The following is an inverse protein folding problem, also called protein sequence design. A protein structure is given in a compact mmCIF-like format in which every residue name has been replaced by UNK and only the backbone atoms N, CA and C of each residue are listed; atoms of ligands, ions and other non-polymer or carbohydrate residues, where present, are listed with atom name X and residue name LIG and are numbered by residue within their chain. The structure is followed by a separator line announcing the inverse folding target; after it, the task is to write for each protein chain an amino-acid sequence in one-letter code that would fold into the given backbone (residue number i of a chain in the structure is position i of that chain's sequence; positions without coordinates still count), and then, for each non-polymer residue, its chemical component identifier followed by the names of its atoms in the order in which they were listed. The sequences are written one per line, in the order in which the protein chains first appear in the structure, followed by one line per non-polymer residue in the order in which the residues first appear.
data_IF_216074687479
#
_entry.id   IF_216074687479
#
_cell.length_a   1.000
_cell.length_b   1.000
_cell.length_c   1.000
_cell.angle_alpha   90.00
_cell.angle_beta   90.00
_cell.angle_gamma   90.00
#
_symmetry.space_group_name_H-M   'P 1'
#
loop_
_entity.id
_entity.type
_entity.pdbx_description
1 polymer ?
#
# COMPACT_ATOMS: atom_id res chain seq x y z
N UNK A 1 -3.58 12.70 15.91
CA UNK A 1 -4.07 12.85 14.50
C UNK A 1 -5.19 13.43 14.57
N UNK A 2 -5.73 14.33 14.44
CA UNK A 2 -7.51 14.98 14.39
C UNK A 2 -7.99 14.44 13.83
N UNK A 3 -9.26 13.41 14.49
CA UNK A 3 -10.22 12.98 14.55
C UNK A 3 -11.27 13.38 13.09
N UNK A 4 -11.48 12.94 11.92
CA UNK A 4 -12.04 13.91 11.28
C UNK A 4 -13.75 13.76 11.56
N UNK A 5 -14.56 14.60 11.01
CA UNK A 5 -16.42 14.56 11.36
C UNK A 5 -16.94 13.63 10.38
N UNK A 6 -17.50 12.54 10.84
CA UNK A 6 -18.90 12.05 10.47
C UNK A 6 -20.25 12.63 10.83
N UNK A 7 -21.13 12.98 9.35
CA UNK A 7 -22.16 13.12 9.90
C UNK A 7 -23.17 12.36 9.21
N UNK A 8 -24.47 11.70 10.06
CA UNK A 8 -25.49 10.81 9.48
C UNK A 8 -26.78 12.12 9.62
N UNK A 9 -27.28 11.93 8.29
CA UNK A 9 -28.62 13.17 8.16
C UNK A 9 -30.01 11.85 7.31
N UNK A 10 -31.09 11.73 8.26
CA UNK A 10 -32.24 11.53 7.63
C UNK A 10 -33.48 11.89 8.21
N UNK A 11 -34.51 11.77 7.49
CA UNK A 11 -35.72 12.23 8.03
C UNK A 11 -36.39 11.45 9.18
N UNK A 12 -35.90 10.26 9.18
CA UNK A 12 -36.25 9.40 10.41
C UNK A 12 -36.04 9.43 11.40
N UNK A 13 -36.16 10.65 12.79
CA UNK A 13 -35.43 10.74 14.12
C UNK A 13 -34.95 9.40 14.46
N UNK A 14 -35.61 8.54 14.40
CA UNK A 14 -35.75 7.46 15.56
C UNK A 14 -34.67 6.06 14.59
N UNK A 15 -34.60 5.95 13.44
CA UNK A 15 -33.73 5.82 12.77
C UNK A 15 -31.79 6.30 12.98
N UNK A 16 -31.85 7.15 12.69
CA UNK A 16 -30.69 7.68 12.58
C UNK A 16 -30.19 8.15 13.73
N UNK A 17 -30.92 8.11 15.12
CA UNK A 17 -30.24 8.32 16.14
C UNK A 17 -29.97 7.25 16.96
N UNK A 18 -30.74 6.04 16.24
CA UNK A 18 -30.67 4.39 16.54
C UNK A 18 -29.14 3.74 16.09
N UNK A 19 -28.97 4.01 14.94
CA UNK A 19 -27.64 4.20 14.02
C UNK A 19 -26.32 4.99 14.09
N UNK A 20 -26.71 6.13 14.87
CA UNK A 20 -25.97 6.83 15.21
C UNK A 20 -24.72 6.30 16.44
N UNK A 21 -26.17 5.76 17.52
CA UNK A 21 -25.85 4.94 18.71
C UNK A 21 -25.00 3.85 18.68
N UNK A 22 -25.59 3.03 17.89
CA UNK A 22 -24.76 1.82 17.46
C UNK A 22 -22.98 2.32 17.34
N UNK A 23 -22.96 3.08 15.64
CA UNK A 23 -21.96 3.52 15.69
C UNK A 23 -20.66 3.93 17.19
N UNK A 24 -21.29 5.04 17.76
CA UNK A 24 -20.80 5.70 18.80
C UNK A 24 -20.28 4.59 19.76
N UNK A 25 -20.66 3.31 19.70
CA UNK A 25 -20.37 2.19 20.42
C UNK A 25 -19.40 0.78 19.81
N UNK A 26 -19.28 1.09 18.54
CA UNK A 26 -18.22 0.46 18.07
C UNK A 26 -16.72 0.54 18.67
N UNK A 27 -15.88 -0.17 19.01
CA UNK A 27 -14.83 -0.23 19.13
C UNK A 27 -13.68 0.29 18.16
N UNK A 28 -13.32 1.39 18.97
CA UNK A 28 -12.30 2.07 17.82
C UNK A 28 -12.66 2.66 16.48
N UNK A 29 -14.09 3.32 17.31
CA UNK A 29 -14.56 4.11 15.76
C UNK A 29 -13.88 5.27 15.52
N UNK A 30 -13.54 5.54 13.90
CA UNK A 30 -12.01 6.43 13.66
C UNK A 30 -12.79 8.29 13.81
N UNK A 31 -13.98 8.29 13.92
CA UNK A 31 -14.36 9.53 13.68
C UNK A 31 -15.41 10.27 14.92
N UNK A 32 -15.17 11.30 14.74
CA UNK A 32 -16.11 12.72 15.75
C UNK A 32 -17.19 12.15 15.02
N UNK A 33 -18.42 11.70 15.47
CA UNK A 33 -19.81 11.49 15.09
C UNK A 33 -20.60 12.14 15.60
N UNK A 34 -21.61 13.18 14.73
CA UNK A 34 -22.44 13.91 14.99
C UNK A 34 -24.01 13.25 13.78
N UNK A 35 -25.04 13.88 14.11
CA UNK A 35 -26.25 13.31 13.34
C UNK A 35 -27.45 14.56 13.80
N UNK A 36 -27.90 14.28 12.70
CA UNK A 36 -28.97 15.23 12.66
C UNK A 36 -30.31 14.76 12.37
N UNK A 37 -31.62 15.06 12.26
CA UNK A 37 -32.72 15.07 11.63
C UNK A 37 -33.53 15.70 10.59
N UNK A 38 -32.39 16.86 10.61
CA UNK A 38 -33.26 18.08 9.60
C UNK A 38 -31.88 18.59 8.70
N UNK A 39 -31.85 18.82 7.33
CA UNK A 39 -30.92 19.04 6.77
C UNK A 39 -30.59 20.56 6.28
N UNK A 40 -31.46 21.50 6.89
CA UNK A 40 -31.36 22.74 7.46
C UNK A 40 -30.30 22.97 8.85
N UNK A 41 -30.41 22.34 9.68
CA UNK A 41 -29.25 22.39 10.44
C UNK A 41 -27.66 21.42 10.33
N UNK A 42 -28.19 20.73 9.03
CA UNK A 42 -26.64 19.98 9.00
C UNK A 42 -25.94 21.29 7.88
N UNK A 43 -26.68 21.75 7.28
CA UNK A 43 -26.41 22.88 6.25
C UNK A 43 -25.79 24.27 7.20
N UNK A 44 -26.33 24.44 8.31
CA UNK A 44 -25.78 25.50 9.43
C UNK A 44 -24.54 24.74 9.89
N UNK A 45 -24.27 23.32 10.46
CA UNK A 45 -22.96 22.77 10.91
C UNK A 45 -21.99 22.98 9.62
N UNK A 46 -22.18 22.61 8.37
CA UNK A 46 -21.30 22.91 7.59
C UNK A 46 -20.55 24.20 7.09
N UNK A 47 -21.39 25.06 7.32
CA UNK A 47 -20.42 26.25 7.30
C UNK A 47 -19.43 26.60 8.76
N UNK A 48 -19.13 25.70 9.71
CA UNK A 48 -18.38 26.36 10.56
C UNK A 48 -17.67 24.68 10.95
N UNK A 49 -18.20 23.86 10.12
CA UNK A 49 -17.68 22.47 10.86
C UNK A 49 -17.09 21.53 9.35
N UNK A 50 -15.80 21.14 9.26
CA UNK A 50 -15.25 20.39 8.69
C UNK A 50 -15.97 18.97 8.44
N UNK A 51 -16.55 18.72 7.22
CA UNK A 51 -17.00 17.04 7.40
C UNK A 51 -16.58 16.17 6.00
N UNK A 52 -15.72 14.66 6.69
CA UNK A 52 -15.41 14.07 5.83
C UNK A 52 -15.99 13.18 5.36
N UNK A 53 -16.90 12.91 6.09
CA UNK A 53 -18.06 11.26 5.75
C UNK A 53 -19.26 11.94 5.84
N UNK A 54 -20.25 11.96 4.84
CA UNK A 54 -21.48 12.17 4.92
C UNK A 54 -22.14 10.86 4.58
N UNK A 55 -23.21 10.49 5.35
CA UNK A 55 -24.42 9.63 5.29
C UNK A 55 -25.73 10.66 5.38
N UNK A 56 -26.04 10.66 3.78
CA UNK A 56 -27.40 11.49 3.40
C UNK A 56 -28.46 10.63 3.29
N UNK A 57 -29.66 10.81 3.66
CA UNK A 57 -31.24 10.33 3.15
C UNK A 57 -31.30 10.55 1.84
N UNK A 58 -31.73 9.93 0.74
CA UNK A 58 -31.31 10.58 -0.32
C UNK A 58 -32.46 11.41 -0.98
N UNK A 59 -33.68 11.56 0.45
CA UNK A 59 -34.48 12.36 0.02
C UNK A 59 -33.75 13.59 -0.33
N UNK A 60 -32.59 14.16 1.02
CA UNK A 60 -32.08 15.41 0.94
C UNK A 60 -31.25 15.87 -0.26
N UNK A 61 -30.97 14.48 -0.97
CA UNK A 61 -30.28 14.91 -1.99
C UNK A 61 -30.42 15.88 -2.61
N UNK A 62 -31.81 16.30 -3.26
CA UNK A 62 -31.70 17.78 -4.30
C UNK A 62 -31.50 19.18 -3.29
N UNK A 63 -31.11 18.89 -2.31
CA UNK A 63 -31.47 19.92 -1.32
C UNK A 63 -29.80 20.43 -0.73
N UNK A 64 -29.69 19.43 -1.02
CA UNK A 64 -27.75 19.62 -0.90
C UNK A 64 -26.79 19.77 -1.46
N UNK A 65 -27.62 19.48 -3.00
CA UNK A 65 -26.65 19.59 -3.95
C UNK A 65 -25.77 20.63 -4.10
N UNK A 66 -26.43 21.99 -4.05
CA UNK A 66 -25.72 23.15 -3.99
C UNK A 66 -24.40 23.14 -2.96
N UNK A 67 -24.66 22.85 -1.97
CA UNK A 67 -23.79 22.61 -0.97
C UNK A 67 -22.79 21.59 -0.83
N UNK A 68 -23.04 20.37 -1.60
CA UNK A 68 -21.90 19.62 -1.68
C UNK A 68 -21.20 20.43 -2.85
N UNK A 69 -21.63 20.60 -4.03
CA UNK A 69 -21.01 21.31 -5.50
C UNK A 69 -19.81 22.17 -4.61
N UNK A 70 -20.00 22.88 -3.66
CA UNK A 70 -19.09 24.12 -3.41
C UNK A 70 -17.81 23.31 -2.13
N UNK A 71 -18.03 22.13 -1.83
CA UNK A 71 -17.34 21.42 -0.44
C UNK A 71 -16.32 20.34 -1.28
N UNK A 72 -16.82 19.54 -2.80
CA UNK A 72 -16.70 18.51 -3.79
C UNK A 72 -15.32 17.91 -3.15
N UNK A 73 -14.46 18.42 -3.09
CA UNK A 73 -13.23 18.08 -2.82
C UNK A 73 -12.51 17.04 -1.74
N UNK A 74 -13.37 17.49 -0.60
CA UNK A 74 -12.87 16.81 0.85
C UNK A 74 -14.61 15.85 1.54
N UNK A 75 -15.86 15.69 0.67
CA UNK A 75 -16.27 15.02 1.07
C UNK A 75 -17.11 14.22 0.48
N UNK A 76 -16.97 12.75 1.31
CA UNK A 76 -17.71 11.32 0.97
C UNK A 76 -18.62 11.18 1.30
N UNK A 77 -19.79 11.35 0.32
CA UNK A 77 -20.76 11.86 0.74
C UNK A 77 -21.92 10.46 0.09
N UNK A 78 -22.57 9.53 1.27
CA UNK A 78 -22.79 7.94 0.79
C UNK A 78 -24.95 8.44 1.17
N UNK A 79 -25.75 8.22 0.05
CA UNK A 79 -26.64 8.54 0.34
C UNK A 79 -28.02 6.86 0.47
N UNK A 80 -28.96 6.87 1.91
CA UNK A 80 -29.38 5.89 2.37
C UNK A 80 -30.62 6.01 1.59
N UNK A 81 -31.16 4.67 0.77
CA UNK A 81 -31.96 4.49 -0.38
C UNK A 81 -32.98 3.59 0.23
N UNK A 82 -34.11 3.60 -0.12
CA UNK A 82 -35.05 2.85 0.20
C UNK A 82 -35.37 1.56 -1.32
N UNK A 83 -34.25 1.82 -2.06
CA UNK A 83 -34.44 0.93 -3.39
C UNK A 83 -33.26 0.33 -3.33
N UNK A 84 -33.27 -1.11 -3.12
CA UNK A 84 -32.30 -1.97 -3.45
C UNK A 84 -31.35 -2.04 -4.36
N UNK A 85 -32.09 -1.84 -5.72
CA UNK A 85 -31.65 -1.83 -6.76
C UNK A 85 -30.84 -0.52 -7.31
N UNK A 86 -30.63 0.49 -6.66
CA UNK A 86 -29.80 1.55 -6.76
C UNK A 86 -28.28 1.40 -5.99
N UNK A 87 -28.66 0.74 -5.30
CA UNK A 87 -26.88 0.29 -4.22
C UNK A 87 -25.77 -0.09 -5.35
N UNK A 88 -26.19 -0.87 -6.41
CA UNK A 88 -25.42 -1.48 -7.42
C UNK A 88 -25.12 -0.18 -8.90
N UNK A 89 -25.75 0.90 -8.62
CA UNK A 89 -25.60 1.82 -9.68
C UNK A 89 -24.88 2.95 -9.45
N UNK A 90 -23.45 2.59 -9.38
CA UNK A 90 -21.89 3.30 -8.62
C UNK A 90 -22.11 4.66 -9.88
N UNK A 91 -22.31 4.54 -11.29
CA UNK A 91 -22.46 5.67 -11.78
C UNK A 91 -23.34 6.93 -11.31
N UNK A 92 -24.33 6.80 -10.39
CA UNK A 92 -25.08 7.94 -9.90
C UNK A 92 -24.69 8.08 -9.08
N UNK A 93 -23.79 7.74 -7.47
CA UNK A 93 -23.47 7.84 -6.59
C UNK A 93 -23.19 7.15 -5.43
N UNK A 94 -23.24 7.45 -4.15
CA UNK A 94 -22.63 6.00 -3.54
C UNK A 94 -24.28 5.65 -2.98
N UNK A 95 -24.79 4.99 -3.28
CA UNK A 95 -26.30 4.74 -2.75
C UNK A 95 -25.58 3.22 -1.78
N UNK A 96 -26.44 3.76 -0.47
CA UNK A 96 -27.09 2.42 0.69
C UNK A 96 -27.82 2.10 0.60
N UNK A 97 -28.14 1.10 0.73
CA UNK A 97 -29.72 0.60 1.05
C UNK A 97 -29.82 0.46 2.54
N UNK A 98 -30.93 1.11 3.05
CA UNK A 98 -31.65 1.64 4.27
C UNK A 98 -31.99 0.50 5.04
N UNK A 99 -32.58 -0.72 4.68
CA UNK A 99 -32.83 -1.48 5.81
C UNK A 99 -32.25 -3.17 6.03
N UNK A 100 -30.82 -3.11 5.85
CA UNK A 100 -29.97 -3.62 6.18
C UNK A 100 -29.65 -3.68 7.68
N UNK A 101 -28.42 -4.45 8.36
CA UNK A 101 -28.00 -4.04 9.43
C UNK A 101 -27.01 -3.10 9.50
N UNK A 102 -27.06 -2.39 10.80
CA UNK A 102 -25.86 -0.75 11.24
C UNK A 102 -24.77 -1.82 11.19
N UNK A 103 -24.17 -2.92 11.27
CA UNK A 103 -22.89 -3.54 10.95
C UNK A 103 -22.60 -3.94 9.66
N UNK A 104 -23.77 -4.19 8.83
CA UNK A 104 -23.05 -4.35 6.96
C UNK A 104 -23.35 -2.84 6.71
N UNK A 105 -24.06 -2.07 6.67
CA UNK A 105 -24.03 -0.36 6.21
C UNK A 105 -22.45 0.35 6.15
N UNK A 106 -21.87 0.03 7.44
CA UNK A 106 -20.40 0.32 8.36
C UNK A 106 -19.51 -0.52 7.47
N UNK A 107 -19.80 -1.70 7.38
CA UNK A 107 -19.21 -2.48 6.47
C UNK A 107 -18.40 -2.20 5.07
N UNK A 108 -19.58 -1.55 4.16
CA UNK A 108 -19.88 -1.18 2.97
C UNK A 108 -19.58 0.58 3.05
N UNK A 109 -19.75 0.72 3.88
CA UNK A 109 -19.47 2.75 3.77
C UNK A 109 -17.91 2.26 4.00
N UNK A 110 -16.78 1.24 4.53
CA UNK A 110 -15.39 1.67 5.04
C UNK A 110 -14.94 0.98 3.52
N UNK A 111 -15.22 0.11 2.96
CA UNK A 111 -15.13 -0.60 1.58
C UNK A 111 -14.96 0.66 0.39
N UNK A 112 -16.12 1.50 0.60
CA UNK A 112 -16.49 2.20 -0.38
C UNK A 112 -15.84 3.53 -0.20
N UNK A 113 -15.55 4.06 1.06
CA UNK A 113 -14.53 4.87 1.39
C UNK A 113 -12.77 4.77 1.24
N UNK A 114 -12.38 3.54 1.11
CA UNK A 114 -11.01 2.93 0.88
C UNK A 114 -10.78 2.58 -0.73
N UNK A 115 -12.04 2.16 -1.15
CA UNK A 115 -11.66 2.54 -2.83
C UNK A 115 -11.72 3.82 -3.50
N UNK A 116 -12.67 4.74 -2.57
CA UNK A 116 -13.14 6.43 -3.09
C UNK A 116 -11.15 6.88 -2.62
N UNK A 117 -10.48 7.01 -1.77
CA UNK A 117 -9.22 7.59 -1.20
C UNK A 117 -8.26 6.62 -2.28
N UNK A 118 -8.66 5.79 -2.86
CA UNK A 118 -7.57 5.15 -3.71
C UNK A 118 -7.92 5.56 -5.06
N UNK A 119 -8.73 5.94 -5.56
CA UNK A 119 -9.13 6.24 -6.99
C UNK A 119 -8.56 8.13 -6.40
N UNK A 120 -8.94 8.89 -5.79
CA UNK A 120 -8.66 9.75 -5.48
C UNK A 120 -6.88 10.26 -5.39
N UNK A 121 -6.53 9.02 -4.83
CA UNK A 121 -4.53 9.19 -4.70
C UNK A 121 -4.36 8.29 -6.28
N UNK A 122 -5.00 7.95 -6.86
CA UNK A 122 -4.80 7.56 -8.60
C UNK A 122 -4.54 8.91 -9.36
N UNK A 123 -5.17 9.98 -9.23
CA UNK A 123 -5.73 11.18 -9.82
C UNK A 123 -4.89 12.27 -9.18
N UNK A 124 -4.00 12.23 -8.25
CA UNK A 124 -3.37 12.74 -7.79
C UNK A 124 -1.83 12.69 -8.36
N UNK A 125 -1.75 10.97 -8.79
CA UNK A 125 -0.65 10.55 -9.33
C UNK A 125 -0.26 10.32 -10.58
N UNK A 126 -0.13 11.39 -11.52
CA UNK A 126 0.26 11.51 -12.60
C UNK A 126 1.94 10.54 -12.83
N UNK A 127 2.79 10.64 -11.76
CA UNK A 127 4.15 9.82 -11.96
C UNK A 127 3.58 8.45 -11.96
N UNK A 128 4.09 8.11 -13.27
CA UNK A 128 4.44 6.72 -13.05
C UNK A 128 5.31 5.79 -12.09
N UNK A 129 4.88 4.86 -11.25
CA UNK A 129 5.19 3.93 -10.18
C UNK A 129 6.66 3.84 -10.68
N UNK A 130 7.82 3.82 -9.99
CA UNK A 130 9.16 3.12 -10.32
C UNK A 130 9.83 1.98 -9.70
N UNK A 131 9.74 0.79 -10.13
CA UNK A 131 10.10 -0.47 -9.79
C UNK A 131 11.63 -0.65 -9.79
N UNK A 132 12.41 -0.45 -8.28
CA UNK A 132 13.69 -0.94 -7.95
C UNK A 132 13.41 -2.46 -7.57
N UNK A 133 14.61 -3.22 -8.37
CA UNK A 133 14.99 -4.44 -7.72
C UNK A 133 16.43 -4.22 -7.13
N UNK A 134 16.11 -5.22 -5.86
CA UNK A 134 17.69 -5.58 -5.10
C UNK A 134 17.83 -7.23 -5.21
N UNK A 135 18.84 -7.81 -5.49
CA UNK A 135 18.97 -8.93 -6.16
C UNK A 135 20.55 -9.24 -5.46
N UNK A 136 20.98 -10.41 -4.86
CA UNK A 136 22.06 -11.19 -4.79
C UNK A 136 22.41 -12.64 -5.48
N UNK A 137 22.50 -12.80 -6.49
CA UNK A 137 23.05 -13.69 -6.80
C UNK A 137 23.87 -14.57 -6.17
N UNK A 138 24.91 -14.03 -5.53
CA UNK A 138 26.04 -14.79 -4.73
C UNK A 138 25.98 -15.19 -3.32
N UNK A 139 24.45 -14.47 -3.55
CA UNK A 139 24.02 -14.86 -1.31
C UNK A 139 24.69 -14.55 -0.42
N UNK A 140 25.98 -13.38 -0.41
CA UNK A 140 26.59 -12.86 -0.07
C UNK A 140 26.70 -11.07 0.03
N UNK A 141 26.47 -10.42 1.13
CA UNK A 141 26.12 -9.23 1.25
C UNK A 141 25.34 -8.42 1.68
N UNK A 142 25.00 -7.67 2.42
CA UNK A 142 24.15 -7.17 3.04
C UNK A 142 22.95 -6.55 2.25
N UNK A 143 22.36 -7.11 1.39
CA UNK A 143 21.41 -6.81 -0.09
C UNK A 143 20.15 -6.31 1.04
N UNK A 144 19.43 -7.31 1.57
CA UNK A 144 18.41 -6.40 2.83
C UNK A 144 18.79 -5.25 3.19
N UNK A 145 19.79 -5.35 3.86
CA UNK A 145 19.98 -4.10 4.87
C UNK A 145 20.21 -2.66 3.85
N UNK A 146 20.95 -3.25 2.55
CA UNK A 146 20.94 -1.80 1.20
C UNK A 146 19.59 -1.47 0.91
N UNK A 147 18.91 -2.72 0.74
CA UNK A 147 17.49 -2.56 0.35
C UNK A 147 16.73 -1.48 0.89
N UNK A 148 16.19 -1.65 2.35
CA UNK A 148 15.93 -1.12 3.80
C UNK A 148 16.28 0.04 3.40
N UNK A 149 17.50 0.24 3.32
CA UNK A 149 18.28 1.50 4.31
C UNK A 149 18.19 2.31 2.43
N UNK A 150 17.80 2.13 1.62
CA UNK A 150 17.46 2.54 0.14
C UNK A 150 15.97 3.01 0.51
N UNK A 151 15.27 2.21 0.89
CA UNK A 151 13.77 2.41 0.90
C UNK A 151 13.67 4.04 1.40
N UNK A 152 14.01 3.47 3.18
CA UNK A 152 14.30 4.41 3.89
C UNK A 152 14.62 5.95 3.37
N UNK A 153 15.79 6.31 2.43
CA UNK A 153 15.91 7.12 2.13
C UNK A 153 15.09 7.63 1.26
N UNK A 154 14.80 7.14 0.52
CA UNK A 154 13.45 7.57 -0.56
C UNK A 154 12.30 7.64 0.15
N UNK A 155 11.88 7.17 1.09
CA UNK A 155 10.70 7.81 1.88
C UNK A 155 10.94 8.60 2.72
N UNK A 156 12.15 9.76 2.71
CA UNK A 156 12.01 10.80 3.29
C UNK A 156 11.23 12.31 2.02
N UNK A 157 11.25 11.51 1.04
CA UNK A 157 10.55 12.56 0.35
C UNK A 157 9.57 12.14 -0.73
N UNK A 158 9.60 10.48 -0.99
CA UNK A 158 8.55 9.85 -1.64
C UNK A 158 7.77 9.07 -0.76
N UNK A 159 6.58 8.02 -1.88
CA UNK A 159 5.55 7.62 -1.30
C UNK A 159 6.39 6.35 -1.66
N UNK A 160 6.99 5.29 -0.70
CA UNK A 160 7.23 4.19 -1.11
C UNK A 160 6.87 2.93 -0.18
N UNK A 161 7.01 1.63 -1.23
CA UNK A 161 6.60 0.53 -0.18
C UNK A 161 7.64 -0.30 -0.49
N UNK A 162 8.33 -1.01 0.64
CA UNK A 162 9.09 -2.18 0.24
C UNK A 162 8.54 -3.31 1.24
N UNK A 163 9.04 -4.30 -0.63
CA UNK A 163 8.58 -5.72 -0.13
C UNK A 163 9.68 -6.80 -0.09
N UNK A 164 9.54 -7.24 1.02
CA UNK A 164 10.61 -8.72 1.15
C UNK A 164 10.86 -9.73 0.74
N UNK A 165 10.78 -10.59 -0.21
CA UNK A 165 10.51 -11.72 -0.64
C UNK A 165 12.00 -12.94 -0.01
N UNK A 166 12.45 -12.46 0.85
CA UNK A 166 13.36 -13.27 1.29
C UNK A 166 12.88 -14.44 2.99
N UNK A 167 12.31 -15.45 2.83
CA UNK A 167 11.51 -15.74 3.38
C UNK A 167 12.29 -16.54 5.22
N UNK A 168 13.39 -15.85 5.10
CA UNK A 168 14.21 -15.75 6.31
C UNK A 168 15.34 -14.59 6.26
N UNK A 169 14.66 -13.58 6.18
CA UNK A 169 15.30 -11.98 6.09
C UNK A 169 16.36 -12.33 7.54
N UNK A 170 15.62 -12.09 8.76
CA UNK A 170 16.49 -11.87 9.73
C UNK A 170 15.54 -10.71 10.66
N UNK A 171 15.00 -9.93 9.49
CA UNK A 171 14.66 -8.38 9.54
C UNK A 171 13.26 -8.19 10.10
N UNK A 172 13.08 -7.60 10.55
CA UNK A 172 11.59 -7.46 11.23
C UNK A 172 10.86 -8.66 12.09
N UNK A 173 11.91 -9.09 13.10
CA UNK A 173 11.25 -9.78 13.93
C UNK A 173 10.30 -9.97 14.37
N UNK A 174 8.75 -10.41 13.89
CA UNK A 174 7.26 -10.16 14.04
C UNK A 174 6.84 -11.07 15.51
N UNK A 175 6.11 -10.40 15.90
CA UNK A 175 5.31 -11.29 17.14
C UNK A 175 4.59 -12.44 16.30
N UNK A 176 3.54 -13.50 16.78
CA UNK A 176 2.83 -14.53 15.91
C UNK A 176 2.01 -13.69 15.95
N UNK A 177 0.96 -14.16 15.16
CA UNK A 177 -0.63 -13.63 14.67
C UNK A 177 -0.47 -12.43 14.01
N UNK A 178 0.42 -12.19 13.37
CA UNK A 178 0.79 -10.03 12.39
C UNK A 178 0.73 -11.13 10.99
N UNK A 179 -0.29 -10.37 10.16
CA UNK A 179 -0.26 -10.79 8.49
C UNK A 179 1.00 -10.22 8.45
N UNK A 180 1.61 -11.12 7.62
CA UNK A 180 2.25 -11.23 6.55
C UNK A 180 2.21 -10.87 4.84
N UNK A 181 3.52 -11.16 4.08
CA UNK A 181 3.63 -10.92 2.50
C UNK A 181 2.43 -12.01 1.92
N UNK A 182 2.89 -13.49 2.56
CA UNK A 182 2.34 -14.64 2.52
C UNK A 182 0.65 -14.25 2.45
N UNK A 183 -0.18 -13.92 3.91
CA UNK A 183 -1.61 -13.06 4.15
C UNK A 183 -1.75 -12.32 2.61
N UNK A 184 -1.12 -11.39 2.43
CA UNK A 184 -1.41 -10.53 1.50
C UNK A 184 -1.63 -11.16 0.36
N UNK A 185 -0.78 -11.89 -0.16
CA UNK A 185 -0.60 -13.21 -1.03
C UNK A 185 -1.99 -13.62 -1.53
N UNK A 186 -2.32 -14.22 -0.29
CA UNK A 186 -3.66 -14.95 -0.60
C UNK A 186 -4.82 -13.94 -0.70
N UNK A 187 -4.75 -12.97 -0.34
CA UNK A 187 -5.61 -12.10 -0.50
C UNK A 187 -6.23 -11.59 -1.89
N UNK A 188 -4.93 -11.69 -2.20
CA UNK A 188 -4.69 -11.18 -3.86
C UNK A 188 -5.43 -12.70 -4.70
N UNK A 189 -4.91 -13.46 -4.64
CA UNK A 189 -5.31 -14.88 -4.73
C UNK A 189 -6.78 -15.24 -4.99
N UNK A 190 -7.93 -14.39 -4.35
CA UNK A 190 -9.16 -13.97 -3.73
C UNK A 190 -10.10 -13.31 -5.05
N UNK A 191 -8.73 -11.82 -5.12
CA UNK A 191 -9.42 -10.54 -5.52
C UNK A 191 -8.72 -9.20 -5.32
N UNK A 192 -7.30 -8.95 -6.74
CA UNK A 192 -6.46 -8.12 -6.67
C UNK A 192 -7.65 -6.69 -5.62
N UNK A 193 -8.69 -6.55 -5.75
CA UNK A 193 -9.64 -5.05 -4.98
C UNK A 193 -9.33 -5.65 -3.60
N UNK A 194 -9.42 -6.61 -3.12
CA UNK A 194 -9.62 -7.21 -1.74
C UNK A 194 -8.13 -6.99 -1.44
N UNK A 195 -7.08 -7.41 -1.94
CA UNK A 195 -5.78 -7.21 -1.49
C UNK A 195 -5.26 -5.75 -1.45
N UNK A 196 -5.67 -4.60 -2.35
CA UNK A 196 -5.10 -3.89 -1.91
C UNK A 196 -5.88 -3.00 -0.55
N UNK A 197 -7.42 -3.41 -0.51
CA UNK A 197 -8.00 -3.11 0.92
C UNK A 197 -7.21 -3.46 2.16
N UNK A 198 -6.35 -4.79 2.09
CA UNK A 198 -5.90 -5.27 2.81
C UNK A 198 -4.79 -4.64 3.24
N UNK A 199 -4.16 -4.17 2.11
CA UNK A 199 -2.59 -3.76 2.05
C UNK A 199 -2.79 -2.72 3.16
N UNK A 200 -3.65 -1.65 2.91
CA UNK A 200 -3.94 -0.70 3.86
C UNK A 200 -3.71 -1.10 5.60
N UNK A 201 -4.28 -2.45 6.20
CA UNK A 201 -4.35 -2.90 7.14
C UNK A 201 -3.04 -3.50 7.84
N UNK A 202 -2.29 -4.26 6.65
CA UNK A 202 -1.38 -5.08 6.63
C UNK A 202 -0.19 -4.89 6.58
N UNK A 203 0.13 -3.41 5.96
CA UNK A 203 1.59 -2.64 5.95
C UNK A 203 1.82 -1.87 7.31
N UNK A 204 2.93 -1.68 7.35
CA UNK A 204 3.66 -0.97 8.77
C UNK A 204 4.27 0.18 8.53
N UNK A 205 4.77 1.20 8.89
CA UNK A 205 5.36 2.40 8.61
C UNK A 205 6.61 2.37 9.68
N UNK A 206 7.50 3.09 9.02
CA UNK A 206 9.19 3.59 9.62
C UNK A 206 9.38 4.50 9.08
N UNK A 207 9.59 5.31 10.02
CA UNK A 207 10.77 6.72 9.61
C UNK A 207 9.64 7.16 7.82
N UNK A 208 8.48 7.07 7.77
CA UNK A 208 8.12 7.52 6.47
C UNK A 208 8.07 6.06 5.22
N UNK A 209 8.80 5.34 5.43
CA UNK A 209 8.45 3.90 5.02
C UNK A 209 7.81 3.11 5.50
N UNK A 210 6.72 2.56 4.22
CA UNK A 210 5.69 1.82 4.43
C UNK A 210 6.11 0.54 3.90
N UNK A 211 6.12 -0.81 4.81
CA UNK A 211 7.01 -1.90 4.46
C UNK A 211 5.54 -2.90 4.95
N UNK A 212 5.99 -4.52 4.61
CA UNK A 212 5.23 -5.63 4.67
C UNK A 212 5.82 -6.60 5.31
N UNK A 213 5.57 -7.19 6.61
CA UNK A 213 6.48 -8.22 6.90
C UNK A 213 6.48 -9.01 6.11
N UNK A 214 7.96 -9.99 5.69
CA UNK A 214 8.32 -10.73 5.02
C UNK A 214 7.45 -11.83 5.30
N UNK A 215 7.40 -12.90 4.33
CA UNK A 215 6.43 -14.55 4.77
C UNK A 215 7.39 -15.20 5.94
N UNK A 216 6.88 -16.43 6.83
CA UNK A 216 7.85 -16.75 7.76
C UNK A 216 8.46 -17.84 7.17
N UNK A 217 8.40 -18.56 6.25
CA UNK A 217 8.79 -19.51 4.93
C UNK A 217 9.64 -19.15 3.64
N UNK A 218 10.61 -19.66 3.42
CA UNK A 218 10.49 -19.37 2.23
C UNK A 218 9.94 -20.12 0.98
N UNK A 219 9.40 -21.28 1.49
CA UNK A 219 8.20 -22.19 1.24
C UNK A 219 7.20 -20.98 0.66
N UNK A 220 7.08 -20.11 1.59
CA UNK A 220 5.80 -19.41 0.77
C UNK A 220 5.22 -18.47 -0.31
N UNK A 221 7.37 -18.11 -0.44
CA UNK A 221 7.65 -17.52 -1.99
C UNK A 221 8.21 -18.23 -2.93
N UNK A 222 8.39 -19.48 -2.74
CA UNK A 222 8.97 -20.55 -3.55
C UNK A 222 8.07 -21.46 -4.42
N UNK A 223 6.95 -20.86 -3.61
CA UNK A 223 5.27 -22.12 -4.15
C UNK A 223 4.90 -20.91 -5.22
N UNK A 224 5.10 -19.72 -5.10
CA UNK A 224 4.46 -18.80 -6.13
C UNK A 224 5.16 -18.86 -7.40
N UNK A 225 4.31 -18.85 -8.53
CA UNK A 225 5.07 -18.17 -10.04
C UNK A 225 5.56 -17.24 -10.24
N UNK A 226 6.35 -17.13 -11.04
CA UNK A 226 6.76 -15.65 -11.38
C UNK A 226 5.59 -14.78 -11.92
N UNK A 227 4.61 -15.68 -12.78
CA UNK A 227 3.52 -14.95 -13.78
C UNK A 227 2.49 -14.45 -12.22
N UNK A 228 2.23 -15.25 -11.38
CA UNK A 228 1.40 -14.78 -9.96
C UNK A 228 2.45 -13.56 -9.68
N UNK A 229 3.58 -13.58 -9.14
CA UNK A 229 4.19 -12.37 -8.49
C UNK A 229 4.49 -11.39 -9.49
N UNK A 230 4.48 -11.64 -10.92
CA UNK A 230 4.21 -10.21 -12.00
C UNK A 230 2.57 -9.41 -11.56
N UNK A 231 2.05 -10.00 -11.36
CA UNK A 231 0.46 -9.72 -11.45
C UNK A 231 0.34 -9.45 -10.28
N UNK A 232 0.99 -9.90 -9.06
CA UNK A 232 0.88 -8.61 -7.63
C UNK A 232 1.58 -7.44 -7.82
N UNK A 233 2.65 -7.62 -7.89
CA UNK A 233 3.18 -6.39 -8.03
C UNK A 233 2.53 -5.63 -9.00
N UNK A 234 2.05 -5.75 -9.87
CA UNK A 234 1.50 -5.01 -11.15
C UNK A 234 0.44 -4.44 -10.82
N UNK A 235 -0.85 -5.25 -10.14
CA UNK A 235 -1.80 -4.57 -9.02
C UNK A 235 -1.71 -4.07 -7.92
N UNK A 236 -0.60 -3.83 -7.52
CA UNK A 236 0.09 -2.77 -6.33
C UNK A 236 0.64 -1.04 -7.17
N UNK A 237 1.20 -1.82 -8.13
CA UNK A 237 2.00 -0.16 -9.13
C UNK A 237 0.51 0.53 -9.82
N UNK A 238 -0.62 -0.44 -10.22
CA UNK A 238 -1.46 0.13 -10.60
C UNK A 238 -2.37 0.73 -9.79
N UNK A 239 -2.46 0.72 -8.48
CA UNK A 239 -3.02 1.12 -7.61
C UNK A 239 -2.53 2.87 -7.35
N UNK A 240 -1.52 3.18 -8.08
CA UNK A 240 -1.09 4.26 -7.75
C UNK A 240 -0.19 5.49 -6.54
N UNK A 241 -0.94 4.16 -5.08
CA UNK A 241 -0.30 4.31 -3.56
C UNK A 241 0.93 4.53 -3.55
N UNK A 242 1.74 4.40 -4.55
CA UNK A 242 3.30 4.50 -4.41
C UNK A 242 4.12 5.12 -5.43
N UNK A 243 5.09 5.56 -5.27
CA UNK A 243 6.19 6.50 -6.16
C UNK A 243 6.88 5.60 -6.63
N UNK A 244 7.28 4.67 -5.22
CA UNK A 244 8.71 3.35 -6.16
C UNK A 244 8.07 2.91 -5.16
N UNK A 245 8.28 1.39 -5.45
CA UNK A 245 7.99 0.20 -5.21
C UNK A 245 9.67 -0.77 -4.93
N UNK A 246 10.39 -1.10 -3.47
CA UNK A 246 11.27 -1.71 -4.05
C UNK A 246 11.31 -2.86 -3.69
N UNK A 247 11.62 -3.80 -4.34
CA UNK A 247 11.55 -5.37 -4.32
C UNK A 247 13.14 -5.73 -4.01
N UNK A 248 12.77 -6.29 -2.28
CA UNK A 248 14.15 -7.14 -2.17
C UNK A 248 14.37 -8.62 -2.52
N UNK A 249 14.70 -8.90 -3.84
CA UNK A 249 14.35 -10.10 -4.21
C UNK A 249 15.14 -11.50 -3.79
N UNK A 250 14.66 -12.71 -3.65
CA UNK A 250 15.41 -13.67 -3.21
C UNK A 250 15.32 -14.87 -4.09
N UNK A 251 16.71 -15.34 -4.49
CA UNK A 251 16.59 -16.49 -5.44
C UNK A 251 16.39 -17.75 -5.12
N UNK A 252 15.41 -17.80 -4.28
CA UNK A 252 14.72 -18.41 -4.30
C UNK A 252 12.87 -18.66 -4.65
N UNK A 253 12.79 -17.27 -5.50
CA UNK A 253 11.53 -16.89 -6.21
C UNK A 253 11.47 -17.42 -7.28
N UNK A 254 10.65 -18.53 -7.96
CA UNK A 254 10.23 -18.69 -9.12
C UNK A 254 10.82 -17.34 -10.36
N UNK A 255 11.11 -17.65 -11.36
CA UNK A 255 11.49 -17.28 -12.38
C UNK A 255 11.65 -15.48 -11.70
N UNK A 256 12.84 -15.61 -10.80
CA UNK A 256 13.07 -14.10 -10.26
C UNK A 256 13.87 -13.24 -11.68
N UNK A 257 14.35 -13.55 -12.89
CA UNK A 257 14.38 -13.05 -13.52
C UNK A 257 13.81 -12.75 -14.58
N UNK A 258 13.06 -13.44 -14.16
CA UNK A 258 11.39 -12.18 -14.79
C UNK A 258 11.02 -11.26 -13.87
N UNK A 259 10.90 -11.68 -13.01
CA UNK A 259 10.64 -10.04 -11.97
C UNK A 259 11.58 -9.03 -11.86
N UNK A 260 12.96 -9.16 -12.16
CA UNK A 260 13.91 -8.56 -12.22
C UNK A 260 13.98 -7.41 -13.54
N UNK A 261 13.80 -8.42 -14.67
CA UNK A 261 13.10 -7.27 -15.75
C UNK A 261 11.80 -6.26 -15.92
N UNK A 262 11.05 -6.66 -14.67
CA UNK A 262 10.01 -5.71 -14.46
C UNK A 262 10.66 -4.18 -14.10
N UNK A 263 11.74 -4.45 -13.30
CA UNK A 263 12.46 -3.01 -12.87
C UNK A 263 12.81 -2.42 -13.62
N UNK A 264 13.01 -1.31 -13.37
CA UNK A 264 13.77 0.02 -13.83
C UNK A 264 15.36 -0.29 -14.04
N UNK A 265 15.36 -0.18 -12.67
CA UNK A 265 16.64 -0.14 -11.89
C UNK A 265 17.06 -1.93 -11.39
N UNK A 266 18.26 -2.99 -11.49
CA UNK A 266 18.46 -3.17 -10.14
C UNK A 266 20.08 -3.21 -9.56
N UNK A 267 20.19 -3.59 -8.32
CA UNK A 267 20.87 -2.73 -7.63
C UNK A 267 21.26 -4.75 -6.71
N UNK A 268 23.06 -4.76 -7.20
CA UNK A 268 23.09 -5.66 -6.78
C UNK A 268 24.97 -5.24 -6.06
N UNK A 269 24.85 -5.73 -4.97
CA UNK A 269 25.94 -5.76 -3.71
C UNK A 269 26.91 -6.75 -4.24
N UNK A 270 27.99 -6.33 -3.65
CA UNK A 270 28.93 -8.00 -4.11
C UNK A 270 30.44 -7.16 -3.44
N UNK A 271 30.96 -8.55 -2.59
CA UNK A 271 32.57 -8.24 -2.51
C UNK A 271 33.58 -8.19 -3.12
N UNK A 272 34.57 -7.28 -3.11
CA UNK A 272 35.86 -7.74 -4.25
C UNK A 272 36.91 -8.32 -3.55
N UNK A 273 36.15 -9.62 -3.17
CA UNK A 273 36.86 -10.71 -3.20
C UNK A 273 37.10 -11.86 -3.79
N UNK A 274 37.89 -12.75 -4.79
CA UNK A 274 37.93 -13.88 -5.50
C UNK A 274 36.82 -14.89 -6.10
N UNK A 275 36.42 -14.97 -5.13
CA UNK A 275 35.53 -15.87 -5.24
C UNK A 275 34.23 -14.85 -6.03
N UNK A 276 33.74 -13.76 -5.03
CA UNK A 276 32.51 -13.07 -5.39
C UNK A 276 32.44 -12.27 -7.22
N UNK A 277 34.52 -11.96 -7.41
CA UNK A 277 34.10 -11.60 -8.91
C UNK A 277 33.80 -12.59 -9.81
N UNK A 278 34.02 -13.67 -9.68
CA UNK A 278 34.29 -14.57 -10.63
C UNK A 278 32.59 -14.61 -11.05
N UNK A 279 31.81 -15.28 -9.60
CA UNK A 279 30.81 -14.83 -9.62
C UNK A 279 29.93 -14.29 -10.07
N UNK A 280 30.23 -12.75 -10.29
CA UNK A 280 29.55 -11.33 -10.70
C UNK A 280 29.67 -11.79 -12.46
N UNK A 281 30.79 -11.96 -12.93
CA UNK A 281 31.04 -12.20 -13.97
C UNK A 281 30.73 -14.03 -14.84
N UNK A 282 30.51 -14.77 -13.94
CA UNK A 282 29.79 -15.71 -14.58
C UNK A 282 28.12 -15.50 -14.29
N UNK A 283 27.38 -14.82 -13.73
CA UNK A 283 25.87 -14.23 -13.68
C UNK A 283 25.83 -13.19 -15.61
N UNK A 284 26.70 -12.40 -15.09
CA UNK A 284 26.65 -11.51 -16.25
C UNK A 284 26.89 -12.29 -17.74
N UNK A 285 27.60 -13.45 -17.65
CA UNK A 285 27.89 -14.17 -18.74
C UNK A 285 26.23 -14.99 -19.02
N UNK A 286 25.92 -15.37 -18.10
CA UNK A 286 24.62 -16.35 -17.81
C UNK A 286 23.58 -15.29 -18.69
N UNK A 287 23.80 -14.16 -17.92
CA UNK A 287 22.51 -13.15 -18.42
C UNK A 287 22.51 -12.94 -20.21
N UNK A 288 23.85 -12.35 -20.84
CA UNK A 288 24.22 -12.49 -21.97
C UNK A 288 23.57 -14.13 -22.53
N UNK A 289 24.10 -14.84 -22.18
CA UNK A 289 23.38 -16.47 -22.99
C UNK A 289 22.42 -16.50 -23.23
N UNK A 290 21.41 -16.07 -22.01
CA UNK A 290 19.93 -16.35 -21.63
C UNK A 290 19.16 -15.60 -22.71
N UNK A 291 20.02 -14.12 -23.50
CA UNK A 291 19.44 -13.46 -23.99
C UNK A 291 18.60 -12.35 -22.88
N UNK A 292 19.41 -12.21 -22.31
CA UNK A 292 18.94 -11.02 -21.26
C UNK A 292 19.99 -9.47 -20.66
N UNK A 293 20.03 -9.03 -22.21
CA UNK A 293 20.92 -8.11 -22.40
C UNK A 293 20.41 -6.88 -21.84
N UNK A 294 18.74 -6.69 -21.67
CA UNK A 294 17.98 -5.66 -20.91
C UNK A 294 18.32 -5.20 -19.73
N UNK A 295 18.09 -6.62 -19.46
CA UNK A 295 18.36 -6.28 -17.48
C UNK A 295 19.76 -6.62 -17.10
N UNK A 296 20.78 -6.99 -17.94
CA UNK A 296 21.66 -6.48 -18.04
C UNK A 296 22.26 -4.82 -18.02
N UNK A 297 22.16 -4.38 -18.66
CA UNK A 297 21.92 -2.69 -18.50
C UNK A 297 21.48 -2.02 -17.32
N UNK A 298 20.34 -2.68 -16.92
CA UNK A 298 19.69 -2.07 -15.83
C UNK A 298 20.35 -2.66 -14.61
N UNK A 299 21.56 -3.17 -14.50
CA UNK A 299 21.87 -3.82 -13.30
C UNK A 299 23.58 -2.51 -13.01
N UNK A 300 23.04 -2.04 -11.42
CA UNK A 300 24.26 -1.22 -11.23
C UNK A 300 24.66 -2.11 -10.55
N UNK A 301 26.09 -2.75 -9.90
CA UNK A 301 26.75 -3.27 -9.53
C UNK A 301 27.43 -2.27 -8.22
N UNK A 302 26.89 -2.65 -6.61
CA UNK A 302 27.58 -1.95 -5.54
C UNK A 302 28.75 -2.74 -5.06
N UNK A 303 30.00 -2.73 -5.31
CA UNK A 303 31.40 -3.02 -4.66
C UNK A 303 31.43 -2.73 -2.96
N UNK A 304 31.07 -3.76 -1.84
CA UNK A 304 32.00 -2.94 -0.73
C UNK A 304 33.40 -3.05 -0.42
N UNK A 305 33.79 -2.08 0.19
CA UNK A 305 34.73 -1.69 0.32
C UNK A 305 35.16 -2.76 1.84
N UNK A 306 34.68 -2.99 2.48
CA UNK A 306 34.76 -3.43 3.75
C UNK A 306 33.55 -4.29 3.97
N UNK A 307 33.68 -5.37 5.27
CA UNK A 307 32.52 -6.01 5.72
C UNK A 307 32.11 -5.25 6.51
N UNK A 308 29.99 -4.80 6.03
CA UNK A 308 29.45 -4.15 6.42
C UNK A 308 28.48 -4.45 8.17
N UNK A 309 28.66 -4.28 8.44
CA UNK A 309 27.81 -4.38 10.08
C UNK A 309 26.62 -3.85 10.01
N UNK A 310 25.48 -4.19 9.79
CA UNK A 310 24.61 -3.74 10.47
C UNK A 310 24.12 -3.63 11.63
N UNK A 311 23.36 -2.04 11.87
CA UNK A 311 22.94 -1.76 12.77
C UNK A 311 22.10 -2.54 13.68
N UNK A 312 21.89 -3.02 14.66
CA UNK A 312 20.71 -4.20 15.83
C UNK A 312 18.96 -3.43 15.49
N UNK A 313 19.03 -2.19 14.98
CA UNK A 313 17.83 -1.57 15.01
C UNK A 313 17.88 -0.90 13.46
N UNK A 314 16.62 -1.49 12.85
CA UNK A 314 16.02 -1.36 11.56
C UNK A 314 15.93 0.22 11.28
N UNK A 315 15.56 0.84 12.10
CA UNK A 315 15.67 2.65 11.89
C UNK A 315 16.93 3.41 11.83
N UNK A 316 17.87 2.33 12.48
CA UNK A 316 19.21 3.26 11.93
C UNK A 316 20.01 2.99 10.82
N UNK A 317 19.50 1.58 10.24
CA UNK A 317 20.09 1.40 8.67
C UNK A 317 20.62 2.87 7.14
N UNK A 318 19.92 3.65 7.78
CA UNK A 318 20.21 5.25 6.75
C UNK A 318 21.34 5.80 7.82
N UNK A 319 21.80 5.13 8.68
CA UNK A 319 22.76 6.48 8.86
C UNK A 319 23.81 5.60 9.27
N UNK A 320 24.21 4.35 9.31
CA UNK A 320 25.49 3.63 8.73
C UNK A 320 26.19 3.56 8.29
N UNK A 321 26.90 2.31 8.29
CA UNK A 321 27.91 1.66 7.33
C UNK A 321 26.96 1.93 6.09
N UNK A 322 25.72 1.38 5.28
CA UNK A 322 25.18 1.83 4.50
C UNK A 322 24.94 2.94 3.80
N UNK A 323 25.35 4.11 4.56
CA UNK A 323 24.96 5.05 4.48
C UNK A 323 25.59 5.92 2.43
N UNK A 324 27.14 5.60 2.59
CA UNK A 324 27.60 6.07 1.75
C UNK A 324 27.32 5.39 0.09
N UNK A 325 27.25 3.85 0.32
CA UNK A 325 26.45 3.32 -0.80
C UNK A 325 25.22 3.29 -1.33
N UNK A 326 24.16 3.55 -0.27
CA UNK A 326 23.16 4.10 -0.39
C UNK A 326 23.12 5.46 -1.47
N UNK A 327 24.07 6.76 -1.33
CA UNK A 327 23.96 7.99 -1.84
C UNK A 327 24.63 6.73 -3.32
N UNK A 328 25.35 6.10 -3.16
CA UNK A 328 26.09 5.84 -4.48
C UNK A 328 24.82 5.01 -5.31
N UNK A 329 23.82 4.98 -4.94
CA UNK A 329 22.71 4.21 -5.82
C UNK A 329 22.02 5.32 -6.51
N UNK A 330 22.10 5.37 -7.94
CA UNK A 330 21.64 6.17 -8.90
C UNK A 330 20.23 6.00 -9.28
N UNK A 331 19.34 6.84 -9.05
CA UNK A 331 18.20 6.94 -9.65
C UNK A 331 16.99 8.25 -10.34
N UNK A 332 16.71 8.18 -11.24
CA UNK A 332 16.69 9.21 -12.08
C UNK A 332 15.42 9.88 -11.26
N UNK A 333 15.35 11.45 -10.84
CA UNK A 333 14.23 11.98 -10.17
C UNK A 333 13.80 12.59 -11.07
#
# INVERSE_FOLDING_TARGET
MKKQNMVLCAADEGYITKLASYYANLEKFPYLLWYFADVFRLQEFMKSHEVGVLLLDEAYKNLMEDTLKKNVEDIICFYLTKDAGKENREKEGLYLFQYQSANVLWEKMIQKEERIQMVIKEQDCTAKSELIGFFAPVGEGEKTGLALGFAQYLAKSHRVLYLNFDGCSGIFGGKDGQMRLSDLFYFFLQSSERMLVKLAAVKKSMNGLDFILPSLTYQDVSQVTGEQWKAFIDAILQSGQYEYLILDCSPQMQEVLDILELCGKVIIPYYREGGCIKKKEYFEQMLFCSHREALLRRIQWIQWKEKILLPANEEELLYGELEPYIKEIQWEE
#
